data_IF_730399542651
#
_entry.id   IF_730399542651
#
_cell.length_a   1.000
_cell.length_b   1.000
_cell.length_c   1.000
_cell.angle_alpha   90.00
_cell.angle_beta   90.00
_cell.angle_gamma   90.00
#
_symmetry.space_group_name_H-M   'P 1'
#
loop_
_entity.id
_entity.type
_entity.pdbx_description
1 polymer ?
#
# COMPACT_ATOMS: atom_id res chain seq x y z
N UNK A 1 18.16 -21.74 -23.33
CA UNK A 1 16.74 -21.31 -22.10
C UNK A 1 17.39 -20.85 -20.43
N UNK A 2 17.98 -21.64 -19.32
CA UNK A 2 17.98 -21.36 -18.41
C UNK A 2 19.51 -20.95 -17.91
N UNK A 3 20.23 -20.69 -19.35
CA UNK A 3 21.77 -19.83 -19.47
C UNK A 3 21.16 -18.36 -19.94
N UNK A 4 20.76 -18.27 -21.26
CA UNK A 4 19.68 -16.77 -21.85
C UNK A 4 19.25 -16.36 -20.59
N UNK A 5 18.16 -16.88 -20.01
CA UNK A 5 17.20 -16.38 -18.95
C UNK A 5 18.65 -15.22 -17.30
N UNK A 6 19.65 -15.97 -17.13
CA UNK A 6 20.96 -15.58 -16.48
C UNK A 6 21.39 -14.69 -16.96
N UNK A 7 21.75 -14.27 -18.01
CA UNK A 7 22.62 -13.57 -18.76
C UNK A 7 21.81 -12.24 -18.81
N UNK A 8 20.47 -12.36 -19.35
CA UNK A 8 19.52 -11.36 -19.52
C UNK A 8 19.38 -10.30 -17.92
N UNK A 9 18.48 -11.65 -16.62
CA UNK A 9 18.91 -10.70 -15.76
C UNK A 9 20.21 -10.34 -15.35
N UNK A 10 21.33 -10.32 -15.98
CA UNK A 10 22.64 -9.50 -14.87
C UNK A 10 22.81 -8.38 -15.93
N UNK A 11 21.81 -8.62 -17.31
CA UNK A 11 22.19 -6.99 -17.65
C UNK A 11 20.94 -5.93 -17.04
N UNK A 12 19.87 -6.44 -16.60
CA UNK A 12 19.08 -5.68 -16.36
C UNK A 12 19.37 -5.10 -14.65
N UNK A 13 19.83 -6.00 -14.15
CA UNK A 13 20.29 -6.03 -12.84
C UNK A 13 21.77 -4.43 -12.74
N UNK A 14 22.52 -4.46 -13.69
CA UNK A 14 23.57 -4.13 -14.32
C UNK A 14 23.26 -2.56 -14.38
N UNK A 15 22.41 -1.97 -15.67
CA UNK A 15 21.71 -1.13 -15.70
C UNK A 15 20.97 -0.11 -14.70
N UNK A 16 20.64 -1.25 -14.02
CA UNK A 16 19.45 -0.42 -12.66
C UNK A 16 20.60 -0.01 -11.73
N UNK A 17 21.99 -0.96 -11.39
CA UNK A 17 23.05 -0.36 -10.70
C UNK A 17 23.05 0.99 -10.77
N UNK A 18 23.31 1.09 -12.02
CA UNK A 18 24.00 2.57 -13.15
C UNK A 18 23.05 3.33 -12.65
N UNK A 19 21.54 3.15 -12.95
CA UNK A 19 20.57 4.39 -12.76
C UNK A 19 20.53 4.82 -11.46
N UNK A 20 20.32 3.60 -10.32
CA UNK A 20 20.33 3.96 -8.87
C UNK A 20 22.19 5.14 -8.23
N UNK A 21 22.77 4.78 -8.95
CA UNK A 21 24.10 5.47 -8.66
C UNK A 21 23.89 6.98 -9.27
N UNK A 22 23.18 7.06 -10.38
CA UNK A 22 23.05 8.66 -11.25
C UNK A 22 22.19 9.44 -10.20
N UNK A 23 21.07 8.23 -9.28
CA UNK A 23 20.19 9.48 -8.47
C UNK A 23 20.73 9.55 -6.60
N UNK A 24 21.97 8.60 -6.76
CA UNK A 24 22.38 9.35 -5.04
C UNK A 24 22.93 10.72 -5.45
N UNK A 25 23.04 11.44 -6.08
CA UNK A 25 23.79 12.66 -6.75
C UNK A 25 22.83 13.91 -6.60
N UNK A 26 21.24 13.51 -6.72
CA UNK A 26 20.26 15.02 -7.14
C UNK A 26 19.44 15.23 -5.65
N UNK A 27 19.78 16.10 -5.09
CA UNK A 27 18.74 16.55 -4.26
C UNK A 27 17.28 16.69 -4.55
N UNK A 28 16.37 15.94 -3.55
CA UNK A 28 15.31 15.96 -3.97
C UNK A 28 14.16 17.22 -4.17
N UNK A 29 14.15 17.85 -5.21
CA UNK A 29 13.35 19.37 -5.03
C UNK A 29 11.87 19.25 -4.92
N UNK A 30 11.27 18.79 -3.65
CA UNK A 30 9.62 19.16 -3.21
C UNK A 30 9.63 19.72 -1.93
N UNK A 31 10.44 21.09 -1.42
CA UNK A 31 10.28 21.65 -0.71
C UNK A 31 8.80 22.47 -0.67
N UNK A 32 7.67 22.33 0.18
CA UNK A 32 6.62 23.41 0.24
C UNK A 32 7.20 24.20 1.03
N UNK A 33 7.23 25.60 0.69
CA UNK A 33 7.19 26.99 1.38
C UNK A 33 5.83 27.44 1.83
N UNK A 34 5.54 26.80 3.41
CA UNK A 34 4.44 27.26 4.03
C UNK A 34 4.84 28.30 5.06
N UNK A 35 4.96 29.71 4.52
CA UNK A 35 5.04 30.65 5.31
C UNK A 35 4.99 30.59 7.10
N UNK A 36 6.18 30.81 7.55
CA UNK A 36 5.81 30.65 9.21
C UNK A 36 5.45 31.99 9.37
N UNK A 37 4.80 32.81 10.04
CA UNK A 37 4.88 33.85 10.72
C UNK A 37 5.46 34.13 11.81
N UNK A 38 6.43 34.81 12.22
CA UNK A 38 7.47 35.32 13.68
C UNK A 38 6.65 36.15 14.40
N UNK A 39 5.63 35.20 15.06
CA UNK A 39 5.60 36.04 16.62
C UNK A 39 6.07 35.04 17.99
N UNK A 40 7.21 35.84 18.39
CA UNK A 40 7.98 35.29 19.60
C UNK A 40 7.32 35.74 20.58
N UNK A 41 6.42 34.38 21.55
CA UNK A 41 6.08 34.75 22.69
C UNK A 41 7.14 33.71 23.78
N UNK A 42 8.26 34.37 24.25
CA UNK A 42 8.85 33.19 25.55
C UNK A 42 7.88 32.78 26.34
N UNK A 43 7.69 31.46 26.46
CA UNK A 43 6.99 30.75 27.29
C UNK A 43 8.23 29.72 27.53
N UNK A 44 8.85 29.15 29.28
CA UNK A 44 9.71 28.11 29.86
C UNK A 44 9.92 26.73 29.03
N UNK A 45 10.49 26.17 28.16
CA UNK A 45 10.86 25.26 27.68
C UNK A 45 10.59 24.09 28.68
N UNK A 46 9.24 23.12 28.68
CA UNK A 46 9.01 22.44 29.20
C UNK A 46 10.10 21.51 28.74
N UNK A 47 10.84 20.56 29.47
CA UNK A 47 11.95 19.51 29.41
C UNK A 47 10.74 18.25 29.26
N UNK A 48 10.73 18.15 27.34
CA UNK A 48 9.74 16.78 27.30
C UNK A 48 11.35 15.97 27.81
N UNK A 49 10.39 14.30 28.45
CA UNK A 49 12.16 13.65 28.58
C UNK A 49 11.48 12.76 27.08
N UNK A 50 12.97 12.82 26.37
CA UNK A 50 12.96 11.62 25.13
C UNK A 50 12.41 10.69 25.44
N UNK A 51 11.62 10.16 25.26
CA UNK A 51 11.42 8.74 25.22
C UNK A 51 12.25 7.81 24.41
N UNK A 52 13.48 7.00 24.57
CA UNK A 52 14.05 6.43 24.15
C UNK A 52 13.59 5.36 23.12
N UNK A 53 13.04 6.07 21.36
CA UNK A 53 12.71 4.85 20.64
C UNK A 53 12.99 3.35 21.04
N UNK A 54 12.11 2.75 21.28
CA UNK A 54 12.56 1.23 21.88
C UNK A 54 12.67 0.42 19.94
N UNK A 55 12.26 0.86 19.22
CA UNK A 55 12.87 0.23 17.64
C UNK A 55 14.24 0.91 17.28
N UNK A 56 14.92 -0.29 16.16
CA UNK A 56 16.16 -0.11 15.51
C UNK A 56 16.29 1.04 14.39
N UNK A 57 14.80 1.15 14.15
CA UNK A 57 14.36 2.40 13.16
C UNK A 57 14.02 3.40 13.09
N UNK A 58 14.03 4.27 12.74
CA UNK A 58 13.04 5.46 12.19
C UNK A 58 11.28 5.08 12.59
N UNK A 59 10.37 5.40 13.47
CA UNK A 59 9.43 4.97 13.57
C UNK A 59 8.31 6.71 13.50
N UNK A 60 7.68 6.23 11.76
CA UNK A 60 6.49 7.23 11.94
C UNK A 60 5.56 6.90 12.45
N UNK A 61 4.45 7.50 13.38
CA UNK A 61 3.17 7.03 14.05
C UNK A 61 2.55 6.42 12.80
N UNK A 62 2.32 7.47 11.82
CA UNK A 62 1.08 7.34 11.09
C UNK A 62 1.11 6.26 10.04
N UNK A 63 2.75 5.43 10.22
CA UNK A 63 2.75 4.02 9.08
C UNK A 63 2.92 3.08 10.03
N UNK A 64 2.84 3.48 11.73
CA UNK A 64 3.03 2.35 12.77
C UNK A 64 1.38 1.47 12.94
N UNK A 65 1.43 0.50 11.76
CA UNK A 65 -0.27 0.04 11.72
C UNK A 65 -0.05 -1.38 11.72
N UNK A 66 -0.74 -2.24 12.23
CA UNK A 66 -1.00 -3.68 11.93
C UNK A 66 -2.07 -3.94 10.64
N UNK A 67 -1.72 -4.71 10.01
CA UNK A 67 -2.63 -5.59 8.74
C UNK A 67 -3.89 -6.08 9.82
N UNK A 68 -5.57 -6.13 8.93
CA UNK A 68 -5.93 -6.76 9.73
C UNK A 68 -6.09 -8.52 9.42
N UNK A 69 -6.45 -9.11 10.05
CA UNK A 69 -6.46 -10.59 10.02
C UNK A 69 -7.57 -10.98 8.38
N UNK A 70 -8.48 -10.19 8.14
CA UNK A 70 -9.71 -10.23 6.81
C UNK A 70 -8.38 -10.23 5.66
N UNK A 71 -6.91 -8.88 5.93
CA UNK A 71 -6.55 -8.93 4.60
C UNK A 71 -5.30 -10.02 3.98
N UNK A 72 -5.22 -11.15 5.45
CA UNK A 72 -4.30 -12.34 5.45
C UNK A 72 -5.07 -13.63 4.42
N UNK A 73 -6.71 -13.00 5.28
CA UNK A 73 -7.43 -14.36 4.97
C UNK A 73 -7.96 -14.03 3.51
N UNK A 74 -8.07 -13.05 2.55
CA UNK A 74 -8.13 -12.72 1.00
C UNK A 74 -6.99 -13.97 0.48
N UNK A 75 -5.54 -13.98 1.04
CA UNK A 75 -4.51 -14.17 -0.14
C UNK A 75 -4.22 -15.70 0.65
N UNK A 76 -4.86 -16.21 1.68
CA UNK A 76 -4.32 -17.39 1.79
C UNK A 76 -5.11 -18.61 0.79
N UNK A 77 -5.85 -18.36 -0.22
CA UNK A 77 -6.25 -19.46 -1.52
C UNK A 77 -4.94 -19.59 -1.83
N UNK A 78 -4.07 -18.30 -2.54
CA UNK A 78 -3.39 -18.26 -3.25
C UNK A 78 -1.83 -18.70 -2.43
N UNK A 79 -1.46 -18.87 -1.19
CA UNK A 79 -0.63 -19.32 -0.36
C UNK A 79 -1.07 -20.80 0.02
N UNK A 80 -1.89 -21.10 -0.20
CA UNK A 80 -2.37 -22.16 -0.25
C UNK A 80 -1.97 -23.30 -1.50
N UNK A 81 -2.25 -22.88 -2.66
CA UNK A 81 -1.77 -22.57 -3.94
C UNK A 81 -0.06 -23.16 -3.93
N UNK A 82 0.57 -21.83 -3.45
CA UNK A 82 1.83 -22.05 -3.70
C UNK A 82 2.42 -22.85 -2.87
N UNK A 83 2.17 -23.59 -1.49
CA UNK A 83 3.14 -24.96 -0.76
C UNK A 83 2.59 -25.90 -1.64
N UNK A 84 1.30 -26.01 -2.24
CA UNK A 84 0.81 -27.63 -2.73
C UNK A 84 1.95 -27.20 -3.93
N UNK A 85 2.21 -26.19 -4.97
CA UNK A 85 2.89 -26.19 -6.19
C UNK A 85 4.77 -26.39 -6.03
N UNK A 86 5.19 -26.06 -4.39
CA UNK A 86 6.45 -26.52 -3.97
C UNK A 86 6.16 -27.58 -3.41
N UNK A 87 5.45 -28.26 -3.31
CA UNK A 87 5.19 -29.92 -2.49
C UNK A 87 5.73 -29.80 -1.00
N UNK A 88 4.78 -28.89 -0.81
CA UNK A 88 5.04 -28.52 1.15
C UNK A 88 4.23 -28.39 1.46
N UNK A 89 4.11 -28.97 2.92
CA UNK A 89 2.96 -28.62 3.67
C UNK A 89 2.75 -26.84 3.78
N UNK A 90 1.47 -26.80 3.88
CA UNK A 90 1.05 -25.33 3.59
C UNK A 90 1.90 -24.67 5.45
N UNK A 91 1.59 -25.46 6.45
CA UNK A 91 2.44 -25.56 7.67
C UNK A 91 4.06 -25.21 7.67
N UNK A 92 5.01 -25.66 6.72
CA UNK A 92 5.55 -25.75 6.26
C UNK A 92 6.21 -24.55 5.06
N UNK A 93 5.43 -23.80 4.77
CA UNK A 93 5.66 -22.70 3.77
C UNK A 93 6.14 -21.51 4.93
N UNK A 94 7.32 -20.88 4.73
CA UNK A 94 8.06 -19.81 5.47
C UNK A 94 8.01 -18.59 4.81
N UNK A 95 7.23 -17.48 5.60
CA UNK A 95 6.69 -16.36 5.32
C UNK A 95 7.53 -15.30 5.80
N UNK A 96 8.06 -14.50 4.99
CA UNK A 96 9.05 -13.31 5.04
C UNK A 96 8.45 -11.94 5.09
N UNK A 97 7.97 -11.43 6.44
CA UNK A 97 7.38 -9.84 6.46
C UNK A 97 8.50 -8.95 7.26
N UNK A 98 9.34 -8.04 6.42
CA UNK A 98 10.68 -7.41 6.27
C UNK A 98 9.91 -6.11 7.33
N UNK A 99 9.10 -5.47 7.44
CA UNK A 99 7.90 -4.49 8.03
C UNK A 99 7.98 -4.75 9.20
N UNK A 100 8.58 -4.16 10.53
CA UNK A 100 8.02 -4.67 11.25
C UNK A 100 7.06 -3.42 12.26
N UNK A 101 5.68 -4.29 13.17
CA UNK A 101 5.33 -3.23 13.72
C UNK A 101 4.80 -3.62 15.02
N UNK A 102 4.00 -4.69 15.66
CA UNK A 102 4.23 -5.36 16.61
C UNK A 102 3.99 -6.74 16.80
N UNK A 103 4.45 -7.53 15.49
CA UNK A 103 4.84 -8.73 15.45
C UNK A 103 3.17 -9.42 15.41
N UNK A 104 2.25 -8.80 15.03
CA UNK A 104 0.91 -9.39 14.87
C UNK A 104 0.60 -10.36 13.52
N UNK A 105 1.51 -10.39 12.48
CA UNK A 105 1.16 -10.79 11.65
C UNK A 105 1.61 -12.39 11.84
N UNK A 106 2.97 -12.90 12.28
CA UNK A 106 3.03 -13.61 13.03
C UNK A 106 1.84 -14.76 13.79
N UNK A 107 1.12 -14.07 14.60
CA UNK A 107 -0.22 -14.79 14.99
C UNK A 107 -1.16 -14.99 14.22
N UNK A 108 -1.40 -13.78 13.55
CA UNK A 108 -2.79 -13.56 12.73
C UNK A 108 -2.15 -15.06 11.49
N UNK A 109 -1.30 -14.83 10.78
CA UNK A 109 -0.91 -16.03 9.83
C UNK A 109 -0.51 -17.36 10.80
N UNK A 110 -0.13 -17.67 11.68
CA UNK A 110 -0.06 -18.63 12.92
C UNK A 110 -1.90 -19.43 12.65
N UNK A 111 -2.15 -18.56 13.33
CA UNK A 111 -3.56 -18.93 13.35
C UNK A 111 -4.52 -19.62 11.83
N UNK A 112 -3.82 -19.11 11.05
CA UNK A 112 -4.76 -19.30 9.66
C UNK A 112 -3.97 -20.33 9.13
N UNK A 113 -2.90 -21.25 9.84
CA UNK A 113 -1.68 -22.43 9.41
C UNK A 113 -0.50 -22.30 8.70
N UNK A 114 -0.65 -21.03 9.01
CA UNK A 114 1.24 -20.75 8.45
C UNK A 114 2.20 -20.29 9.17
N UNK A 115 2.32 -21.04 10.71
CA UNK A 115 2.93 -20.56 11.65
C UNK A 115 4.72 -20.42 11.33
N UNK A 116 5.17 -20.92 9.97
CA UNK A 116 6.79 -19.84 10.00
C UNK A 116 6.54 -18.67 9.26
N UNK A 117 6.88 -17.85 9.99
CA UNK A 117 6.75 -16.29 9.98
C UNK A 117 7.57 -15.78 10.61
N UNK A 118 8.18 -15.36 9.80
CA UNK A 118 9.81 -14.08 10.13
C UNK A 118 9.23 -12.97 10.35
N UNK A 119 9.16 -12.36 11.09
CA UNK A 119 9.13 -10.74 11.04
C UNK A 119 10.00 -10.51 12.92
N UNK A 120 10.65 -10.29 12.82
CA UNK A 120 11.88 -9.23 13.78
C UNK A 120 11.93 -7.81 14.12
N UNK A 121 11.91 -6.92 14.89
CA UNK A 121 12.27 -6.14 15.07
C UNK A 121 13.58 -5.74 14.88
N UNK A 122 13.67 -5.49 13.60
CA UNK A 122 15.11 -5.28 12.99
C UNK A 122 14.67 -4.08 11.79
N UNK A 123 15.78 -3.73 11.55
CA UNK A 123 16.00 -2.68 10.60
C UNK A 123 16.01 -2.76 9.08
N UNK A 124 15.02 -3.59 8.07
CA UNK A 124 15.11 -4.40 7.23
C UNK A 124 16.12 -3.71 5.79
N UNK A 125 16.84 -2.89 5.94
CA UNK A 125 18.05 -1.93 5.07
C UNK A 125 18.71 -2.20 5.75
N UNK A 126 19.45 -2.40 6.89
CA UNK A 126 20.03 -2.61 7.66
C UNK A 126 20.36 -4.67 7.58
N UNK A 127 19.35 -5.20 7.62
CA UNK A 127 19.63 -6.59 7.47
C UNK A 127 19.88 -7.24 5.62
N UNK A 128 19.11 -6.52 4.96
CA UNK A 128 19.52 -6.29 3.45
C UNK A 128 21.11 -6.30 3.33
N UNK A 129 21.39 -5.24 3.89
CA UNK A 129 22.89 -4.49 3.44
C UNK A 129 23.64 -4.91 4.28
N UNK A 130 23.63 -6.05 5.24
CA UNK A 130 24.59 -6.98 6.02
C UNK A 130 24.37 -8.32 5.47
N UNK A 131 23.33 -8.51 4.49
CA UNK A 131 23.40 -9.49 3.59
C UNK A 131 22.93 -10.84 4.38
N UNK A 132 22.09 -10.58 5.94
CA UNK A 132 21.40 -11.54 6.89
C UNK A 132 19.86 -11.88 6.44
N UNK A 133 19.53 -11.27 5.60
CA UNK A 133 18.07 -12.11 4.94
C UNK A 133 17.47 -13.63 5.70
N UNK A 134 16.81 -13.89 5.89
CA UNK A 134 16.19 -15.21 6.78
C UNK A 134 16.37 -16.14 5.09
N UNK A 135 15.65 -17.08 5.81
CA UNK A 135 15.70 -18.26 4.84
C UNK A 135 14.12 -18.39 4.71
N UNK A 136 13.31 -18.37 3.16
CA UNK A 136 12.10 -18.06 2.83
C UNK A 136 11.57 -18.37 1.56
N UNK A 137 10.47 -18.60 1.49
CA UNK A 137 9.78 -18.90 0.15
C UNK A 137 9.14 -18.09 -0.35
N UNK A 138 8.36 -17.31 0.80
CA UNK A 138 7.23 -16.40 -0.02
C UNK A 138 7.19 -14.99 0.74
N UNK A 139 7.28 -13.37 0.37
CA UNK A 139 7.39 -12.33 1.21
C UNK A 139 5.72 -12.17 0.97
N UNK A 140 4.97 -12.19 2.21
CA UNK A 140 4.02 -10.89 2.95
C UNK A 140 4.65 -10.09 3.36
N UNK A 141 3.98 -8.35 2.80
CA UNK A 141 4.24 -7.66 3.88
C UNK A 141 3.39 -5.92 3.66
N UNK A 142 2.88 -5.74 4.48
CA UNK A 142 2.07 -4.09 4.00
C UNK A 142 3.51 -2.98 4.85
N UNK A 143 4.46 -2.88 3.43
CA UNK A 143 5.75 -1.95 3.89
C UNK A 143 4.87 -0.32 4.77
N UNK A 144 5.82 0.57 5.50
CA UNK A 144 5.37 1.88 5.59
C UNK A 144 4.95 2.72 4.26
N UNK A 145 3.77 3.57 4.55
CA UNK A 145 3.43 4.18 3.05
C UNK A 145 4.12 6.02 2.98
N UNK A 146 5.09 6.24 4.40
CA UNK A 146 6.17 7.68 4.09
C UNK A 146 7.19 7.05 2.89
N UNK A 147 7.91 8.26 3.12
CA UNK A 147 9.28 8.01 1.92
C UNK A 147 9.51 7.05 0.95
N UNK A 148 10.31 6.46 0.67
CA UNK A 148 10.19 5.58 -0.57
C UNK A 148 10.53 3.79 0.03
N UNK A 149 9.83 3.61 1.23
CA UNK A 149 9.80 2.68 1.06
C UNK A 149 8.48 1.68 0.81
N UNK A 150 7.66 1.70 0.00
CA UNK A 150 7.06 1.29 -0.82
C UNK A 150 8.21 0.96 -2.12
N UNK A 151 8.70 2.08 -2.63
CA UNK A 151 9.68 1.31 -3.97
C UNK A 151 10.51 0.60 -3.58
N UNK A 152 11.39 0.80 -2.72
CA UNK A 152 12.66 0.04 -1.88
C UNK A 152 11.78 -1.57 -1.75
N UNK A 153 10.98 -1.66 -0.87
CA UNK A 153 10.47 -2.91 -0.78
C UNK A 153 9.52 -3.58 -2.22
N UNK A 154 9.76 -2.72 -3.24
CA UNK A 154 8.51 -3.41 -4.83
C UNK A 154 10.03 -3.61 -5.10
N UNK A 155 11.17 -3.01 -5.03
CA UNK A 155 12.72 -3.59 -5.74
C UNK A 155 13.16 -4.99 -5.28
N UNK A 156 12.47 -5.21 -3.97
CA UNK A 156 13.46 -6.12 -2.99
C UNK A 156 12.57 -7.59 -3.29
N UNK A 157 11.00 -7.18 -3.41
CA UNK A 157 10.46 -8.61 -3.90
C UNK A 157 10.28 -8.87 -5.22
N UNK A 158 10.73 -7.70 -6.21
CA UNK A 158 11.11 -8.03 -7.82
C UNK A 158 12.67 -8.85 -7.73
N UNK A 159 13.18 -8.34 -7.45
CA UNK A 159 14.75 -8.93 -7.47
C UNK A 159 15.06 -10.64 -6.76
N UNK A 160 13.53 -10.46 -5.89
CA UNK A 160 14.11 -11.91 -4.55
C UNK A 160 13.34 -13.11 -5.73
N UNK A 161 12.81 -13.05 -6.87
CA UNK A 161 12.51 -13.86 -7.77
C UNK A 161 11.48 -14.85 -7.09
N UNK A 162 10.85 -14.39 -5.71
CA UNK A 162 9.98 -15.56 -5.39
C UNK A 162 8.69 -15.13 -5.12
N UNK A 163 7.84 -15.83 -4.87
CA UNK A 163 6.62 -14.80 -4.62
C UNK A 163 6.47 -14.19 -3.61
N UNK A 164 5.32 -13.01 -3.85
CA UNK A 164 5.35 -11.84 -3.17
C UNK A 164 3.94 -11.18 -3.08
N UNK A 165 3.47 -10.56 -1.83
CA UNK A 165 2.07 -10.27 -1.79
C UNK A 165 2.36 -8.75 -1.28
N UNK A 166 2.49 -7.77 -1.81
CA UNK A 166 2.15 -6.18 -1.07
C UNK A 166 1.28 -5.38 -1.08
N UNK A 167 0.91 -5.48 0.22
CA UNK A 167 -0.71 -4.63 0.80
C UNK A 167 -0.10 -3.04 0.55
N UNK A 168 -0.27 -2.71 -0.17
CA UNK A 168 0.01 -1.01 -0.63
C UNK A 168 -1.22 0.23 -0.93
N UNK A 169 -1.39 1.32 -1.01
CA UNK A 169 -2.02 2.02 -1.41
C UNK A 169 -2.32 2.11 -2.91
N UNK A 170 -4.17 2.47 -3.58
CA UNK A 170 -4.48 2.30 -4.47
C UNK A 170 -3.66 3.15 -5.25
N UNK A 171 -2.88 4.15 -4.83
CA UNK A 171 -2.38 4.99 -5.52
C UNK A 171 -1.06 4.52 -6.67
N UNK A 172 -0.68 2.66 -6.13
CA UNK A 172 0.72 2.82 -6.48
C UNK A 172 1.29 2.23 -7.98
N UNK A 173 0.37 1.74 -8.65
CA UNK A 173 -0.07 1.40 -9.82
C UNK A 173 0.34 2.25 -10.71
N UNK A 174 -0.05 3.89 -10.28
CA UNK A 174 -0.62 4.77 -11.04
C UNK A 174 1.24 5.58 -11.53
N UNK A 175 2.55 5.17 -9.89
CA UNK A 175 3.36 5.98 -10.24
C UNK A 175 4.42 5.70 -11.28
N UNK A 176 5.28 6.18 -11.68
CA UNK A 176 6.58 6.16 -12.75
C UNK A 176 7.42 4.86 -12.03
N UNK A 177 7.89 4.46 -10.47
CA UNK A 177 8.85 3.88 -10.34
C UNK A 177 7.36 2.18 -10.48
N UNK A 178 6.79 2.49 -9.98
CA UNK A 178 5.84 0.88 -10.44
C UNK A 178 6.14 0.68 -12.04
N UNK A 179 5.14 1.71 -12.45
CA UNK A 179 5.25 1.10 -14.18
C UNK A 179 6.78 0.84 -15.02
N UNK A 180 7.54 1.31 -14.58
CA UNK A 180 9.12 1.00 -14.64
C UNK A 180 9.29 -0.05 -14.30
N UNK A 181 9.45 -0.31 -12.74
CA UNK A 181 9.78 -1.91 -12.49
C UNK A 181 8.87 -2.99 -12.85
N UNK A 182 7.50 -3.00 -13.19
CA UNK A 182 6.62 -4.17 -13.84
C UNK A 182 5.96 -3.74 -14.84
N UNK A 183 6.13 -3.11 -16.13
CA UNK A 183 6.34 -3.50 -17.25
C UNK A 183 7.11 -4.44 -17.66
N UNK A 184 8.65 -4.09 -17.44
CA UNK A 184 9.49 -4.94 -18.18
C UNK A 184 9.48 -6.58 -17.58
N UNK A 185 8.48 -6.66 -16.60
CA UNK A 185 8.37 -8.00 -16.33
C UNK A 185 7.93 -9.01 -17.21
N UNK A 186 7.89 -10.28 -17.81
CA UNK A 186 7.53 -11.01 -18.01
C UNK A 186 5.98 -11.27 -17.80
N UNK A 187 5.54 -11.77 -16.77
CA UNK A 187 4.90 -11.61 -15.81
C UNK A 187 4.70 -10.11 -15.38
N UNK A 188 3.33 -9.19 -15.15
CA UNK A 188 3.42 -8.27 -14.43
C UNK A 188 2.46 -8.42 -13.43
N UNK A 189 2.66 -7.70 -12.15
CA UNK A 189 1.54 -8.37 -11.16
C UNK A 189 0.16 -8.04 -11.28
N UNK A 190 -0.58 -9.37 -10.13
CA UNK A 190 -2.13 -9.10 -10.51
C UNK A 190 -2.54 -8.80 -9.07
N UNK A 191 -3.42 -8.27 -8.54
CA UNK A 191 -4.11 -7.69 -7.80
C UNK A 191 -5.32 -8.57 -6.63
N UNK A 192 -5.47 -8.42 -5.25
CA UNK A 192 -6.00 -9.25 -4.67
C UNK A 192 -7.42 -8.06 -4.09
N UNK A 193 -7.94 -8.03 -4.56
CA UNK A 193 -8.85 -6.45 -4.45
C UNK A 193 -10.26 -6.80 -3.58
N UNK A 194 -10.28 -5.95 -2.27
CA UNK A 194 -11.43 -6.41 -1.73
C UNK A 194 -12.59 -5.69 -2.08
N UNK A 195 -13.62 -6.18 -1.30
CA UNK A 195 -14.81 -5.53 -1.85
C UNK A 195 -15.12 -4.32 -0.52
N UNK A 196 -14.32 -4.54 0.34
CA UNK A 196 -14.50 -3.56 1.56
C UNK A 196 -12.97 -2.95 2.25
N UNK A 197 -13.05 -1.96 1.72
CA UNK A 197 -11.97 -1.22 2.43
C UNK A 197 -11.41 -2.19 4.26
N UNK A 198 -9.79 -2.45 3.91
CA UNK A 198 -9.00 -2.75 5.23
C UNK A 198 -9.32 -1.24 6.63
N UNK A 199 -9.47 -2.19 8.03
CA UNK A 199 -9.58 -1.67 8.91
C UNK A 199 -8.10 -1.69 9.40
N UNK A 200 -7.17 -0.80 9.25
CA UNK A 200 -5.55 -1.22 9.91
C UNK A 200 -6.22 -1.07 11.75
N UNK A 201 -5.06 -1.56 12.43
CA UNK A 201 -4.83 -1.32 13.90
C UNK A 201 -3.50 -0.48 14.14
N UNK A 202 -3.86 0.44 15.00
CA UNK A 202 -2.71 1.26 15.82
C UNK A 202 -2.41 0.60 16.97
N UNK A 203 -1.02 0.39 16.79
CA UNK A 203 -1.09 -0.41 18.63
C UNK A 203 -0.92 1.13 19.50
N UNK A 204 -1.02 0.22 20.98
CA UNK A 204 -1.21 1.17 21.95
C UNK A 204 0.13 2.13 22.51
N UNK A 205 -0.58 3.54 22.86
CA UNK A 205 0.78 4.51 22.45
C UNK A 205 1.02 5.49 21.12
N UNK A 206 0.67 5.14 19.98
CA UNK A 206 0.32 5.42 18.17
C UNK A 206 -0.72 6.35 18.05
N UNK A 207 -1.40 5.95 18.52
CA UNK A 207 -2.69 6.85 18.19
C UNK A 207 -2.38 8.06 18.23
N UNK A 208 -3.15 8.58 16.96
CA UNK A 208 -3.23 10.11 16.55
C UNK A 208 -4.34 10.48 17.81
N UNK A 209 -3.35 12.19 18.33
CA UNK A 209 -4.67 12.66 19.28
C UNK A 209 -6.05 13.44 19.05
N UNK A 210 -6.14 13.03 17.70
CA UNK A 210 -7.09 13.49 17.23
C UNK A 210 -7.99 12.33 16.01
N UNK A 211 -7.51 11.37 15.77
CA UNK A 211 -8.27 10.59 14.82
C UNK A 211 -8.46 9.78 15.34
N UNK A 212 -10.17 9.44 15.61
CA UNK A 212 -10.71 8.22 15.98
C UNK A 212 -10.88 7.07 14.77
N UNK A 213 -10.14 7.53 13.82
CA UNK A 213 -10.38 6.43 12.54
C UNK A 213 -9.27 5.78 12.75
N UNK A 214 -9.40 4.18 12.72
CA UNK A 214 -8.96 2.48 12.45
C UNK A 214 -8.74 2.37 11.22
N UNK A 215 -8.39 3.40 10.29
CA UNK A 215 -8.31 3.33 8.78
C UNK A 215 -7.18 4.14 8.48
N UNK A 216 -6.65 3.56 7.42
CA UNK A 216 -5.51 4.33 6.47
C UNK A 216 -6.10 5.86 5.69
N UNK A 217 -5.60 6.75 5.02
CA UNK A 217 -6.34 7.75 4.19
C UNK A 217 -6.45 7.32 3.44
N UNK A 218 -5.48 5.71 2.35
CA UNK A 218 -6.13 5.44 0.80
C UNK A 218 -6.72 4.13 0.93
N UNK A 219 -7.78 3.70 0.08
CA UNK A 219 -7.61 2.00 -0.15
C UNK A 219 -6.75 1.71 -0.14
N UNK A 220 -6.39 0.63 0.06
CA UNK A 220 -5.38 -0.60 -0.24
C UNK A 220 -6.02 -2.17 -0.61
N UNK A 221 -4.91 -2.91 -0.79
CA UNK A 221 -5.08 -3.98 -1.39
C UNK A 221 -3.99 -4.84 -2.25
N UNK A 222 -4.00 -6.13 -2.53
CA UNK A 222 -2.52 -6.47 -2.52
C UNK A 222 -2.31 -6.35 -3.75
N UNK A 223 -0.90 -6.51 -3.88
CA UNK A 223 -0.27 -6.47 -5.19
C UNK A 223 0.24 -7.52 -5.12
N UNK A 224 0.25 -8.64 -6.03
CA UNK A 224 0.87 -9.85 -6.00
C UNK A 224 1.78 -10.20 -7.49
N UNK A 225 2.67 -10.75 -7.10
CA UNK A 225 3.80 -11.10 -8.51
C UNK A 225 4.71 -12.34 -8.07
N UNK A 226 5.07 -12.94 -9.15
CA UNK A 226 5.90 -14.41 -8.83
C UNK A 226 5.39 -15.20 -8.99
N UNK A 227 3.95 -15.00 -9.32
CA UNK A 227 3.16 -16.61 -9.03
C UNK A 227 2.74 -16.73 -10.32
N UNK A 228 2.80 -18.50 -10.46
CA UNK A 228 2.90 -18.98 -11.82
C UNK A 228 1.08 -18.86 -12.43
N UNK A 229 1.04 -18.16 -13.40
CA UNK A 229 -0.24 -18.03 -13.98
C UNK A 229 -1.49 -19.62 -13.94
N UNK A 230 -0.62 -20.32 -14.08
CA UNK A 230 -2.11 -21.62 -13.79
C UNK A 230 -2.74 -21.53 -12.05
N UNK A 231 -1.40 -21.53 -11.14
CA UNK A 231 -1.80 -21.16 -9.95
C UNK A 231 -3.02 -19.94 -9.45
N UNK A 232 -2.53 -18.94 -10.51
CA UNK A 232 -3.85 -17.79 -10.57
C UNK A 232 -5.38 -18.15 -11.04
N UNK A 233 -5.18 -19.38 -12.15
CA UNK A 233 -6.68 -19.50 -12.55
C UNK A 233 -6.86 -20.61 -11.51
N UNK A 234 -6.35 -21.19 -10.64
CA UNK A 234 -7.20 -21.81 -10.03
C UNK A 234 -7.55 -20.80 -8.61
N UNK A 235 -7.59 -20.02 -8.29
CA UNK A 235 -7.88 -18.73 -7.59
C UNK A 235 -9.53 -18.50 -7.63
N UNK A 236 -10.08 -19.16 -6.26
CA UNK A 236 -11.76 -19.00 -6.56
C UNK A 236 -12.19 -17.85 -5.74
N UNK A 237 -10.98 -17.39 -5.29
CA UNK A 237 -11.42 -15.82 -4.52
C UNK A 237 -12.71 -16.02 -3.62
N UNK A 238 -13.46 -15.12 -3.23
CA UNK A 238 -14.04 -14.82 -2.01
C UNK A 238 -15.38 -13.81 -2.87
N UNK A 239 -16.35 -14.02 -1.52
CA UNK A 239 -17.74 -13.01 -1.52
C UNK A 239 -17.19 -11.66 -1.40
N UNK A 240 -16.00 -11.18 -0.53
CA UNK A 240 -15.25 -10.26 0.37
C UNK A 240 -14.25 -9.95 -0.97
N UNK A 241 -13.12 -10.54 -1.66
CA UNK A 241 -12.40 -10.41 -2.52
C UNK A 241 -12.45 -10.71 -4.09
N UNK A 242 -11.48 -10.00 -5.09
CA UNK A 242 -11.53 -10.58 -6.68
C UNK A 242 -10.24 -10.33 -6.79
N UNK A 243 -9.96 -11.08 -7.54
CA UNK A 243 -8.59 -11.21 -8.16
C UNK A 243 -8.53 -10.89 -9.73
N UNK A 244 -7.69 -9.72 -9.99
CA UNK A 244 -7.60 -9.08 -11.27
C UNK A 244 -6.35 -8.83 -11.78
N UNK A 245 -6.27 -9.46 -13.15
CA UNK A 245 -5.45 -9.63 -13.43
C UNK A 245 -4.56 -8.35 -14.33
N UNK A 246 -5.04 -7.52 -14.63
CA UNK A 246 -4.85 -6.41 -15.14
C UNK A 246 -4.92 -5.14 -14.56
N UNK A 247 -4.47 -3.79 -14.65
CA UNK A 247 -4.33 -2.54 -13.78
C UNK A 247 -5.86 -1.99 -14.66
N UNK A 248 -5.79 -2.02 -15.92
CA UNK A 248 -7.17 -1.67 -16.81
C UNK A 248 -8.20 -2.28 -16.43
N UNK A 249 -8.24 -3.16 -15.46
CA UNK A 249 -9.26 -4.26 -14.81
C UNK A 249 -9.78 -3.57 -13.69
N UNK A 250 -9.24 -2.69 -12.91
CA UNK A 250 -9.47 -2.70 -11.12
C UNK A 250 -10.21 -1.86 -10.97
N UNK A 251 -11.79 -2.01 -9.93
CA UNK A 251 -12.69 -2.06 -10.02
C UNK A 251 -13.04 -0.09 -9.92
N UNK A 252 -14.03 0.32 -10.27
CA UNK A 252 -14.07 2.13 -9.96
C UNK A 252 -14.10 2.65 -8.49
N UNK A 253 -14.50 1.25 -7.39
CA UNK A 253 -13.74 2.18 -5.91
C UNK A 253 -12.41 2.36 -5.85
N UNK A 254 -11.95 1.41 -6.41
CA UNK A 254 -10.46 1.13 -5.81
C UNK A 254 -9.21 2.12 -6.71
N UNK A 255 -9.96 2.55 -7.51
CA UNK A 255 -9.27 3.37 -8.84
C UNK A 255 -8.12 4.80 -8.13
N UNK A 256 -7.32 4.57 -8.69
CA UNK A 256 -7.04 6.04 -8.32
C UNK A 256 -7.93 7.42 -8.72
N UNK A 257 -8.29 7.62 -7.66
CA UNK A 257 -8.94 8.93 -8.57
C UNK A 257 -8.33 10.42 -8.82
N UNK A 258 -7.41 10.58 -8.61
CA UNK A 258 -6.60 11.67 -8.87
C UNK A 258 -5.50 11.46 -9.89
N UNK A 259 -4.93 10.34 -10.48
CA UNK A 259 -3.93 9.96 -11.41
C UNK A 259 -4.51 9.27 -12.21
N UNK A 260 -5.27 8.31 -12.19
CA UNK A 260 -5.84 7.36 -13.14
C UNK A 260 -6.89 8.08 -13.86
N UNK A 261 -6.82 7.76 -15.11
CA UNK A 261 -7.36 8.55 -16.80
C UNK A 261 -9.10 7.70 -16.09
N UNK A 262 -9.38 6.79 -16.04
CA UNK A 262 -10.49 6.53 -15.40
C UNK A 262 -11.04 7.08 -14.33
N UNK A 263 -10.35 7.03 -13.27
CA UNK A 263 -11.19 7.37 -11.88
C UNK A 263 -10.49 8.99 -12.07
N UNK A 264 -9.98 9.49 -13.04
CA UNK A 264 -10.12 10.93 -13.52
C UNK A 264 -11.60 11.26 -14.35
N UNK A 265 -11.75 10.52 -15.13
CA UNK A 265 -13.73 10.81 -15.82
C UNK A 265 -14.60 10.47 -14.85
N UNK A 266 -14.35 9.35 -14.28
CA UNK A 266 -15.48 9.06 -12.98
C UNK A 266 -15.96 10.00 -12.17
N UNK A 267 -14.41 10.98 -11.29
CA UNK A 267 -14.58 11.74 -10.72
C UNK A 267 -15.34 13.46 -11.28
N UNK A 268 -14.99 13.30 -12.84
CA UNK A 268 -15.21 14.48 -13.60
C UNK A 268 -17.03 14.71 -13.85
N UNK A 269 -17.74 13.16 -13.89
CA UNK A 269 -18.72 12.98 -14.63
C UNK A 269 -19.44 12.87 -13.28
N UNK A 270 -19.06 12.38 -12.40
CA UNK A 270 -19.77 12.91 -10.68
C UNK A 270 -19.42 14.33 -10.63
N UNK A 271 -18.54 14.93 -10.59
CA UNK A 271 -19.07 16.80 -10.51
C UNK A 271 -19.58 17.46 -11.03
N UNK A 272 -20.01 17.10 -12.44
CA UNK A 272 -20.75 17.29 -13.94
C UNK A 272 -22.33 17.13 -13.04
N UNK A 273 -22.45 16.13 -13.31
CA UNK A 273 -23.79 15.31 -12.21
C UNK A 273 -24.55 16.41 -11.53
N UNK A 274 -23.30 16.76 -10.00
CA UNK A 274 -23.66 17.50 -8.93
C UNK A 274 -24.01 18.80 -9.49
N UNK A 275 -23.39 19.56 -10.49
CA UNK A 275 -23.38 20.61 -10.61
C UNK A 275 -24.66 20.86 -11.28
N UNK A 276 -25.34 19.78 -12.54
CA UNK A 276 -26.34 20.34 -13.23
C UNK A 276 -27.84 19.85 -11.38
N UNK A 277 -27.49 19.01 -11.07
CA UNK A 277 -28.63 18.85 -9.65
C UNK A 277 -28.75 19.96 -9.15
N UNK A 278 -27.39 21.13 -8.41
CA UNK A 278 -27.62 22.00 -7.81
C UNK A 278 -28.18 23.69 -8.68
N UNK A 279 -27.96 23.39 -10.17
CA UNK A 279 -28.54 24.18 -11.22
C UNK A 279 -30.46 23.80 -11.09
N UNK A 280 -30.93 22.57 -11.19
CA UNK A 280 -31.98 22.37 -10.91
C UNK A 280 -32.77 23.02 -10.16
N UNK A 281 -32.11 22.34 -8.76
CA UNK A 281 -32.64 22.87 -7.16
C UNK A 281 -32.65 24.57 -7.39
N UNK A 282 -31.89 25.45 -7.71
CA UNK A 282 -32.22 26.92 -7.77
C UNK A 282 -32.95 27.43 -8.01
N UNK A 283 -33.42 26.44 -9.26
CA UNK A 283 -34.89 27.13 -10.70
C UNK A 283 -35.98 26.80 -9.85
N UNK A 284 -36.27 25.84 -8.57
CA UNK A 284 -37.35 25.49 -7.82
C UNK A 284 -37.75 26.12 -6.97
N UNK A 285 -36.41 26.86 -6.39
CA UNK A 285 -36.83 27.63 -5.16
C UNK A 285 -37.47 28.96 -6.01
N UNK A 286 -38.88 28.85 -6.15
CA UNK A 286 -39.58 30.19 -6.52
C UNK A 286 -39.56 31.34 -5.29
N UNK A 287 -39.15 32.32 -5.19
CA UNK A 287 -39.20 33.17 -3.91
C UNK A 287 -40.48 33.35 -2.88
N UNK A 288 -40.81 33.12 -2.02
CA UNK A 288 -42.15 33.42 -1.32
C UNK A 288 -42.84 34.40 -1.87
N UNK A 289 -44.12 34.21 -2.21
CA UNK A 289 -44.40 35.64 -2.98
C UNK A 289 -44.78 36.68 -1.53
N UNK A 290 -44.23 37.89 -2.28
CA UNK A 290 -44.23 39.02 -1.76
C UNK A 290 -45.35 39.60 -0.88
N UNK A 291 -46.17 38.85 0.44
CA UNK A 291 -47.93 39.70 0.58
C UNK A 291 -47.33 41.23 1.14
N UNK A 292 -47.41 41.65 0.16
CA UNK A 292 -48.00 43.63 0.31
C UNK A 292 -49.26 43.42 0.70
N UNK A 293 -49.28 44.02 2.17
CA UNK A 293 -50.20 44.44 2.48
C UNK A 293 -50.30 46.15 2.43
N UNK A 294 -51.72 45.97 1.33
CA UNK A 294 -52.36 47.12 1.11
C UNK A 294 -53.05 47.55 2.15
N UNK A 295 -52.73 48.26 2.82
CA UNK A 295 -53.36 49.57 3.77
C UNK A 295 -54.00 50.61 3.49
N UNK A 296 -55.04 50.91 2.26
CA UNK A 296 -56.04 52.11 2.15
C UNK A 296 -56.34 52.60 2.91
N UNK A 297 -56.40 53.67 3.22
CA UNK A 297 -57.12 54.55 3.97
C UNK A 297 -58.33 55.44 3.23
#
# INVERSE_FOLDING_TARGET
MKKERKDEAKSIALEMLHWMKEKEGQPSTTTNKRKLDSDTSDQPSKKFKEEENPYPYLVVPEDHCETPLVAYQHILPLLALIAEDMKIEKSSLKIYDPYYCEGRVKQNLGELGFPHVYNEREDFYAVQKANKLPDFDVIITNPPYSTDHIQQCLHFCISSKKPWFLLVPNFVYSKEYYKYECTSLLDPPCFVVPEVRYQYVTPKGYHQKNNKKKTSPFPSFWYVGAVDGHLLDRYEGSKECRLVREEKDLPAPVLDKMNDPLGKKIRNAKKRNKSKLRKKNKQTETPPPNNQTDNDQ
#
